data_IF_154028475221
#
_entry.id   IF_154028475221
#
_cell.length_a   1.000
_cell.length_b   1.000
_cell.length_c   1.000
_cell.angle_alpha   90.00
_cell.angle_beta   90.00
_cell.angle_gamma   90.00
#
_symmetry.space_group_name_H-M   'P 1'
#
loop_
_entity.id
_entity.type
_entity.pdbx_description
1 polymer ?
#
# COMPACT_ATOMS: atom_id res chain seq x y z
N UNK A 1 21.74 0.94 1.74
CA UNK A 1 21.86 0.50 0.22
C UNK A 1 20.55 -0.24 0.06
N UNK A 2 19.26 0.11 0.23
CA UNK A 2 18.29 -0.02 -0.04
C UNK A 2 17.59 0.71 -1.40
N UNK A 3 18.06 1.88 -1.14
CA UNK A 3 17.37 3.20 -2.22
C UNK A 3 17.98 2.77 -3.74
N UNK A 4 17.63 1.60 -4.40
CA UNK A 4 17.98 1.31 -5.74
C UNK A 4 16.61 0.11 -6.14
N UNK A 5 16.26 -0.87 -5.54
CA UNK A 5 15.46 -1.50 -5.82
C UNK A 5 13.74 -1.60 -6.09
N UNK A 6 13.10 -0.38 -5.49
CA UNK A 6 11.78 -0.49 -5.62
C UNK A 6 11.38 0.57 -6.72
N UNK A 7 11.70 0.94 -7.73
CA UNK A 7 11.40 1.78 -9.03
C UNK A 7 12.35 1.49 -9.80
N UNK A 8 11.96 1.06 -10.62
CA UNK A 8 11.86 1.09 -12.82
C UNK A 8 12.33 -0.26 -13.40
N UNK A 9 11.42 -0.84 -13.72
CA UNK A 9 11.53 -1.42 -15.62
C UNK A 9 11.28 -0.17 -16.47
N UNK A 10 12.62 0.31 -16.52
CA UNK A 10 12.52 1.87 -17.95
C UNK A 10 12.04 0.88 -18.65
N UNK A 11 10.65 0.89 -19.59
CA UNK A 11 10.37 0.47 -20.82
C UNK A 11 11.18 1.66 -21.55
N UNK A 12 11.82 0.61 -23.08
CA UNK A 12 12.91 1.77 -23.48
C UNK A 12 11.86 1.97 -24.88
N UNK A 13 12.01 3.18 -25.21
CA UNK A 13 11.06 3.66 -26.12
C UNK A 13 11.87 4.34 -27.30
N UNK A 14 12.29 3.76 -28.22
CA UNK A 14 12.87 4.37 -29.44
C UNK A 14 12.52 3.38 -30.70
N UNK A 15 11.90 3.65 -31.74
CA UNK A 15 11.51 3.18 -33.61
C UNK A 15 12.82 2.72 -33.89
N UNK A 16 12.21 2.15 -35.05
CA UNK A 16 11.66 3.17 -36.17
C UNK A 16 10.73 2.87 -37.13
N UNK A 17 9.91 3.57 -37.72
CA UNK A 17 8.95 4.22 -38.50
C UNK A 17 9.88 2.77 -40.56
N UNK A 18 8.44 2.26 -40.86
CA UNK A 18 9.03 1.72 -42.47
C UNK A 18 7.58 2.50 -42.86
N UNK A 19 7.43 3.36 -44.50
CA UNK A 19 6.61 3.75 -45.39
C UNK A 19 5.62 2.79 -45.83
N UNK A 20 4.18 3.31 -45.58
CA UNK A 20 3.46 3.13 -47.06
C UNK A 20 2.57 4.33 -47.33
N UNK A 21 2.56 4.10 -47.95
CA UNK A 21 2.12 5.71 -49.22
C UNK A 21 0.91 5.12 -49.75
N UNK A 22 0.06 5.87 -49.51
CA UNK A 22 -1.15 5.99 -50.41
C UNK A 22 -2.02 7.38 -50.38
N UNK A 23 -2.17 8.13 -51.98
CA UNK A 23 -3.13 9.74 -51.76
C UNK A 23 -3.95 9.41 -51.71
N UNK A 24 -4.38 10.80 -50.92
CA UNK A 24 -6.24 11.09 -51.49
C UNK A 24 -6.18 12.70 -50.83
N UNK A 25 -6.09 13.72 -52.40
CA UNK A 25 -6.62 15.39 -51.98
C UNK A 25 -7.77 15.24 -51.53
N UNK A 26 -8.35 16.55 -50.97
CA UNK A 26 -9.26 17.57 -51.32
C UNK A 26 -8.80 18.39 -50.25
N UNK A 27 -9.55 19.57 -51.15
CA UNK A 27 -8.87 21.18 -51.02
C UNK A 27 -10.28 21.63 -50.05
N UNK A 28 -10.12 22.39 -48.98
CA UNK A 28 -10.11 24.31 -48.43
C UNK A 28 -11.46 24.64 -48.55
N UNK A 29 -12.16 25.45 -48.20
CA UNK A 29 -11.86 26.28 -46.78
C UNK A 29 -12.91 26.73 -45.92
N UNK A 30 -12.54 27.86 -45.05
CA UNK A 30 -12.53 29.42 -45.29
C UNK A 30 -12.48 29.63 -43.73
N UNK A 31 -11.78 30.69 -43.72
CA UNK A 31 -11.85 31.72 -42.71
C UNK A 31 -11.98 31.92 -41.23
N UNK A 32 -11.78 32.50 -39.96
CA UNK A 32 -10.85 33.87 -40.38
C UNK A 32 -10.98 34.41 -38.72
N UNK A 33 -9.85 35.48 -38.73
CA UNK A 33 -10.03 36.31 -37.29
C UNK A 33 -9.65 36.51 -35.64
N UNK A 34 -8.84 37.11 -35.20
CA UNK A 34 -9.36 38.06 -34.02
C UNK A 34 -8.02 37.36 -32.64
N UNK A 35 -6.89 37.82 -32.45
CA UNK A 35 -6.55 38.75 -32.43
C UNK A 35 -7.62 39.27 -31.10
N UNK A 36 -7.24 39.13 -29.69
CA UNK A 36 -7.13 40.05 -28.54
C UNK A 36 -5.66 40.38 -27.42
N UNK A 37 -5.29 40.87 -27.54
CA UNK A 37 -3.99 41.18 -26.47
C UNK A 37 -4.93 42.19 -25.73
N UNK A 38 -4.93 42.10 -24.34
CA UNK A 38 -5.24 42.84 -23.34
C UNK A 38 -4.48 42.85 -21.92
N UNK A 39 -3.27 43.79 -21.96
CA UNK A 39 -2.86 43.43 -20.70
C UNK A 39 -3.52 44.88 -19.28
N UNK A 40 -3.89 44.59 -18.55
CA UNK A 40 -3.79 45.35 -17.65
C UNK A 40 -3.83 44.73 -15.92
N UNK A 41 -2.97 44.80 -15.47
CA UNK A 41 -2.28 46.00 -14.91
C UNK A 41 -2.11 46.45 -13.44
N UNK A 42 -1.65 46.69 -12.67
CA UNK A 42 -1.20 47.82 -11.50
C UNK A 42 -2.38 46.56 -10.14
N UNK A 43 -1.88 47.00 -8.95
CA UNK A 43 -0.91 47.57 -8.01
C UNK A 43 -0.46 46.83 -6.71
N UNK A 44 0.43 47.12 -6.09
CA UNK A 44 0.85 46.91 -4.36
C UNK A 44 0.09 47.74 -3.61
N UNK A 45 -0.15 47.15 -2.05
CA UNK A 45 -0.05 48.26 -1.55
C UNK A 45 0.16 46.81 0.38
N UNK A 46 1.44 47.46 0.77
CA UNK A 46 1.34 47.10 1.80
C UNK A 46 0.75 47.80 2.84
N UNK A 47 0.50 47.29 4.13
CA UNK A 47 0.45 47.86 5.40
C UNK A 47 0.53 47.66 6.60
N UNK A 48 1.46 47.63 7.23
CA UNK A 48 1.44 47.10 8.69
C UNK A 48 0.65 47.77 9.72
N UNK A 49 0.40 47.08 10.73
CA UNK A 49 1.53 46.89 11.81
C UNK A 49 0.98 46.41 13.50
N UNK A 50 1.36 46.26 14.36
CA UNK A 50 1.69 46.34 15.67
C UNK A 50 0.30 46.17 16.76
N UNK A 51 0.21 45.55 17.63
CA UNK A 51 1.31 45.23 19.17
C UNK A 51 0.62 44.74 20.15
N UNK A 52 1.46 44.24 21.37
CA UNK A 52 1.07 43.65 22.49
C UNK A 52 0.69 42.50 22.71
N UNK A 53 1.07 41.65 23.60
CA UNK A 53 2.31 41.59 24.52
C UNK A 53 1.38 41.34 26.23
N UNK A 54 1.69 40.33 26.79
CA UNK A 54 1.31 40.31 28.66
C UNK A 54 1.51 38.77 28.73
N UNK A 55 2.35 38.07 29.07
CA UNK A 55 3.23 37.77 30.09
C UNK A 55 3.07 37.57 31.69
N UNK A 56 3.36 36.33 31.80
CA UNK A 56 3.84 35.75 33.21
C UNK A 56 2.37 35.62 34.33
N UNK A 57 2.66 34.56 35.17
CA UNK A 57 3.81 34.05 35.87
C UNK A 57 3.40 33.11 36.77
N UNK A 58 4.87 32.69 37.19
CA UNK A 58 4.80 30.92 37.81
C UNK A 58 5.30 30.45 39.52
N UNK A 59 4.67 29.62 39.67
CA UNK A 59 5.26 28.84 40.94
C UNK A 59 4.32 28.58 42.14
N UNK A 60 4.38 27.70 43.31
CA UNK A 60 5.81 26.87 43.56
C UNK A 60 4.56 25.30 43.68
N UNK A 61 5.54 24.59 43.97
CA UNK A 61 6.12 23.21 44.55
C UNK A 61 5.79 23.05 45.70
N UNK A 62 5.00 21.97 46.47
CA UNK A 62 5.17 21.21 47.70
C UNK A 62 4.47 19.89 47.79
N UNK A 63 5.92 19.19 48.45
CA UNK A 63 5.74 17.92 48.62
C UNK A 63 5.18 17.36 50.07
N UNK A 64 4.81 16.67 49.91
CA UNK A 64 3.76 15.49 51.17
C UNK A 64 2.98 14.66 50.74
N UNK A 65 3.01 13.34 51.27
CA UNK A 65 3.22 12.61 51.93
C UNK A 65 2.93 11.18 51.87
N UNK A 66 4.07 10.31 52.43
CA UNK A 66 3.81 9.01 52.28
C UNK A 66 2.87 7.83 53.10
N UNK A 67 1.96 7.38 52.49
CA UNK A 67 0.90 5.96 52.78
C UNK A 67 1.31 4.78 52.52
N UNK A 68 1.94 3.82 52.75
CA UNK A 68 1.99 2.50 52.55
C UNK A 68 0.23 1.95 52.81
N UNK A 69 0.22 1.12 52.14
CA UNK A 69 -1.22 0.16 51.96
C UNK A 69 -0.53 -0.81 51.17
N UNK A 70 -0.18 -1.96 51.97
CA UNK A 70 -0.33 -3.04 51.32
C UNK A 70 -1.52 -4.17 51.18
N UNK A 71 -2.37 -4.18 50.65
CA UNK A 71 -3.46 -5.14 50.33
C UNK A 71 -3.47 -6.04 48.83
N UNK A 72 -2.85 -7.52 49.21
CA UNK A 72 -3.08 -8.50 48.46
C UNK A 72 -4.51 -9.09 47.68
N UNK A 73 -4.90 -8.84 46.53
CA UNK A 73 -5.76 -10.23 45.96
C UNK A 73 -6.00 -9.77 45.32
N UNK A 74 -7.00 -10.18 44.08
CA UNK A 74 -6.01 -11.51 43.77
C UNK A 74 -6.27 -11.14 42.03
N UNK A 75 -5.08 -11.86 41.53
CA UNK A 75 -5.08 -12.14 39.97
C UNK A 75 -6.01 -13.05 39.57
N UNK A 76 -6.86 -12.41 39.54
CA UNK A 76 -8.71 -12.82 38.14
C UNK A 76 -7.76 -13.52 37.21
N UNK A 77 -6.83 -14.92 37.37
CA UNK A 77 -6.93 -15.61 36.18
C UNK A 77 -8.24 -15.42 35.21
N UNK A 78 -7.47 -14.94 34.25
CA UNK A 78 -8.67 -15.35 32.84
C UNK A 78 -8.71 -16.68 33.03
N UNK A 79 -9.56 -17.21 33.30
CA UNK A 79 -9.52 -18.85 32.97
C UNK A 79 -9.72 -18.67 31.22
N UNK A 80 -8.93 -19.11 30.35
CA UNK A 80 -8.74 -19.96 29.31
C UNK A 80 -9.67 -20.92 29.47
N UNK A 81 -10.96 -20.18 28.77
CA UNK A 81 -11.95 -21.14 28.15
C UNK A 81 -11.16 -22.34 27.33
N UNK A 82 -10.80 -23.64 27.28
CA UNK A 82 -10.06 -24.01 26.75
C UNK A 82 -11.43 -24.75 26.30
N UNK A 83 -12.05 -24.27 25.10
CA UNK A 83 -12.95 -24.45 24.22
C UNK A 83 -12.37 -25.94 23.32
N UNK A 84 -13.19 -27.12 24.09
CA UNK A 84 -12.92 -28.40 23.52
C UNK A 84 -13.73 -28.38 22.60
N UNK A 85 -13.83 -28.08 21.55
CA UNK A 85 -14.30 -28.28 20.21
C UNK A 85 -13.72 -28.62 19.01
N UNK A 86 -13.72 -29.66 18.35
CA UNK A 86 -13.12 -29.88 17.01
C UNK A 86 -11.90 -30.04 16.90
N UNK A 87 -10.93 -30.69 17.48
CA UNK A 87 -9.32 -31.39 16.75
C UNK A 87 -9.09 -31.02 15.43
N UNK A 88 -8.22 -29.41 15.09
CA UNK A 88 -7.36 -30.05 14.60
C UNK A 88 -7.62 -29.76 12.89
N UNK A 89 -8.53 -29.00 12.12
CA UNK A 89 -8.34 -29.13 10.62
C UNK A 89 -8.03 -27.69 10.40
N UNK A 90 -7.27 -26.90 10.93
CA UNK A 90 -6.87 -25.52 10.44
C UNK A 90 -5.32 -25.83 10.89
N UNK A 91 -4.62 -24.33 10.15
CA UNK A 91 -3.30 -24.38 10.16
C UNK A 91 -2.64 -23.19 10.04
N UNK A 92 -1.56 -22.46 10.89
CA UNK A 92 -1.09 -21.03 10.99
C UNK A 92 -1.64 -20.27 9.72
N UNK A 93 -1.76 -19.47 9.62
CA UNK A 93 -2.60 -18.85 8.18
C UNK A 93 -2.19 -17.21 8.70
N UNK A 94 -1.60 -16.47 7.98
CA UNK A 94 -1.43 -15.13 7.07
C UNK A 94 -2.00 -14.53 6.01
N UNK A 95 -2.27 -13.20 7.02
CA UNK A 95 -2.30 -12.15 5.50
C UNK A 95 -0.90 -11.86 5.12
N UNK A 96 -0.93 -11.54 3.36
CA UNK A 96 0.24 -11.24 2.93
C UNK A 96 -0.23 -9.75 1.74
N UNK A 97 0.38 -9.01 1.73
CA UNK A 97 0.20 -7.56 1.15
C UNK A 97 1.29 -7.50 0.14
N UNK A 98 0.54 -7.24 -0.93
CA UNK A 98 1.77 -6.97 -2.21
C UNK A 98 1.17 -6.35 -2.75
N UNK A 99 1.95 -4.79 -3.30
CA UNK A 99 1.72 -3.80 -4.30
C UNK A 99 2.16 -3.93 -5.78
N UNK A 100 1.23 -3.79 -6.83
CA UNK A 100 1.50 -4.03 -7.90
C UNK A 100 1.13 -2.96 -9.49
N UNK A 101 2.10 -3.06 -10.25
CA UNK A 101 1.94 -1.54 -10.75
C UNK A 101 0.72 -1.09 -11.23
N UNK A 102 0.09 -2.07 -11.93
CA UNK A 102 -0.89 -2.14 -12.37
C UNK A 102 -2.14 -3.32 -12.83
N UNK A 103 -3.67 -2.96 -13.55
CA UNK A 103 -4.66 -4.09 -13.25
C UNK A 103 -4.33 -5.23 -13.51
N UNK A 104 -4.15 -5.06 -14.67
CA UNK A 104 -3.39 -6.56 -16.01
C UNK A 104 -2.07 -7.33 -14.89
N UNK A 105 -1.14 -6.71 -14.57
CA UNK A 105 -0.15 -7.13 -13.43
C UNK A 105 -0.87 -7.67 -12.15
N UNK A 106 -2.20 -7.29 -12.11
CA UNK A 106 -2.60 -7.73 -10.34
C UNK A 106 -3.34 -8.78 -10.84
N UNK A 107 -4.02 -8.68 -11.81
CA UNK A 107 -4.88 -10.22 -12.26
C UNK A 107 -4.21 -10.88 -12.74
N UNK A 108 -3.34 -11.28 -12.83
CA UNK A 108 -2.40 -12.61 -13.95
C UNK A 108 -1.28 -12.85 -12.70
N UNK A 109 -0.65 -11.86 -11.65
CA UNK A 109 -0.26 -12.28 -10.31
C UNK A 109 -0.93 -13.11 -9.44
N UNK A 110 -2.48 -12.80 -9.15
CA UNK A 110 -3.56 -13.17 -8.37
C UNK A 110 -3.60 -14.66 -8.84
N UNK A 111 -4.31 -14.56 -9.92
CA UNK A 111 -4.48 -15.68 -10.95
C UNK A 111 -3.12 -16.81 -10.95
N UNK A 112 -2.35 -16.78 -11.37
CA UNK A 112 -1.13 -17.63 -10.95
C UNK A 112 -0.72 -18.03 -9.64
N UNK A 113 -0.83 -17.44 -8.69
CA UNK A 113 -0.88 -17.65 -7.21
C UNK A 113 -1.62 -18.56 -6.73
N UNK A 114 -3.14 -18.28 -7.11
CA UNK A 114 -3.77 -19.02 -6.45
C UNK A 114 -3.93 -20.36 -7.74
N UNK A 115 -3.28 -20.61 -8.75
CA UNK A 115 -3.69 -21.64 -9.86
C UNK A 115 -2.38 -22.50 -9.07
N UNK A 116 -1.33 -21.76 -8.38
CA UNK A 116 0.25 -22.99 -7.80
C UNK A 116 -0.32 -23.17 -6.60
N UNK A 117 -1.63 -22.68 -6.19
CA UNK A 117 -2.17 -23.07 -4.51
C UNK A 117 -0.84 -22.82 -3.57
N UNK A 118 -0.49 -21.77 -4.06
CA UNK A 118 0.47 -20.33 -3.10
C UNK A 118 -0.70 -20.02 -1.77
N UNK A 119 -1.83 -19.47 -2.50
CA UNK A 119 -2.70 -19.05 -1.35
C UNK A 119 -4.37 -19.72 -2.18
N UNK A 120 -5.00 -19.34 -0.88
CA UNK A 120 -6.40 -19.76 -1.66
C UNK A 120 -7.31 -18.79 -1.56
N UNK A 121 -7.20 -17.52 -1.52
CA UNK A 121 -7.89 -16.43 -2.29
C UNK A 121 -6.56 -15.22 -2.42
N UNK A 122 -6.78 -13.98 -3.33
CA UNK A 122 -6.48 -12.73 -3.42
C UNK A 122 -7.84 -11.78 -3.35
N UNK A 123 -7.52 -10.87 -2.59
CA UNK A 123 -8.45 -9.61 -3.05
C UNK A 123 -8.04 -8.94 -3.88
N UNK A 124 -8.04 -7.65 -4.73
CA UNK A 124 -7.47 -6.65 -5.31
C UNK A 124 -8.30 -5.78 -5.37
N UNK A 125 -7.36 -4.44 -4.69
CA UNK A 125 -7.82 -2.92 -4.39
C UNK A 125 -7.37 -2.26 -5.55
N UNK A 126 -8.29 -1.73 -6.05
CA UNK A 126 -7.82 -1.05 -7.17
C UNK A 126 -7.60 0.51 -6.86
N UNK A 127 -6.87 1.53 -7.23
CA UNK A 127 -6.57 3.28 -7.33
C UNK A 127 -6.03 3.41 -6.04
N UNK A 128 -5.11 2.55 -6.06
CA UNK A 128 -4.18 2.78 -4.60
C UNK A 128 -2.89 3.90 -5.23
N UNK A 129 -3.16 4.76 -3.92
CA UNK A 129 -1.84 5.81 -4.20
C UNK A 129 -0.28 5.35 -3.17
N UNK A 130 0.69 5.17 -3.75
CA UNK A 130 1.69 4.66 -3.01
C UNK A 130 2.40 5.80 -2.85
N UNK A 131 2.72 6.87 -2.08
CA UNK A 131 4.17 7.80 -1.68
C UNK A 131 5.46 6.99 -1.18
N UNK A 132 6.23 7.41 -1.74
CA UNK A 132 7.42 7.20 -0.99
C UNK A 132 8.95 8.16 -1.65
N UNK A 133 10.04 7.74 -0.43
CA UNK A 133 11.54 8.16 -1.01
C UNK A 133 12.09 7.55 -2.36
N UNK A 134 12.67 7.80 -2.95
CA UNK A 134 13.30 7.85 -4.10
C UNK A 134 14.56 8.49 -4.39
N UNK A 135 15.69 8.20 -4.19
CA UNK A 135 16.92 8.94 -4.52
C UNK A 135 17.16 10.42 -4.39
N UNK A 136 16.64 10.51 -3.40
CA UNK A 136 16.31 11.90 -2.29
C UNK A 136 15.21 12.88 -2.45
N UNK A 137 14.34 12.25 -3.66
CA UNK A 137 12.91 12.85 -4.09
C UNK A 137 11.86 11.83 -3.22
N UNK A 138 10.55 12.94 -3.57
CA UNK A 138 9.14 12.09 -3.21
C UNK A 138 8.89 11.76 -4.36
N UNK A 139 8.37 10.33 -4.31
CA UNK A 139 7.69 9.50 -5.60
C UNK A 139 6.48 9.51 -5.08
N UNK A 140 5.58 8.98 -6.37
CA UNK A 140 3.66 8.84 -6.56
C UNK A 140 3.56 7.54 -6.81
N UNK A 141 3.29 6.74 -7.27
CA UNK A 141 2.80 5.89 -7.89
C UNK A 141 1.29 5.32 -7.64
N UNK A 142 0.58 5.12 -9.04
CA UNK A 142 -0.53 4.47 -8.73
C UNK A 142 -0.35 2.99 -9.07
N UNK A 143 -0.86 2.24 -7.88
CA UNK A 143 -0.91 0.89 -8.05
C UNK A 143 -2.02 0.54 -7.55
N UNK A 144 -1.93 -1.41 -7.75
CA UNK A 144 -2.76 -2.42 -6.69
C UNK A 144 -2.65 -2.91 -5.75
N UNK A 145 -3.41 -2.86 -4.80
CA UNK A 145 -3.04 -3.70 -3.14
C UNK A 145 -3.80 -4.82 -3.93
N UNK A 146 -2.70 -6.36 -3.38
CA UNK A 146 -2.83 -7.29 -3.37
C UNK A 146 -3.46 -8.13 -2.14
N UNK A 147 -4.57 -8.03 -1.61
CA UNK A 147 -4.38 -8.88 -0.05
C UNK A 147 -5.15 -10.57 -0.60
N UNK A 148 -3.82 -11.01 0.13
CA UNK A 148 -3.35 -12.44 -0.56
C UNK A 148 -3.52 -13.11 1.56
N UNK A 149 -4.72 -14.05 1.00
CA UNK A 149 -4.84 -15.36 2.32
C UNK A 149 -4.54 -16.97 1.97
N UNK A 150 -2.99 -16.97 2.74
CA UNK A 150 -2.51 -18.39 3.04
C UNK A 150 -2.12 -19.13 4.06
N UNK A 151 -1.29 -19.93 4.17
CA UNK A 151 -0.73 -20.95 4.98
C UNK A 151 0.76 -20.04 5.43
N UNK A 152 1.06 -19.76 6.42
CA UNK A 152 2.20 -19.63 7.02
C UNK A 152 3.20 -20.04 6.31
N UNK A 153 3.53 -21.08 5.83
CA UNK A 153 4.26 -22.17 5.73
C UNK A 153 4.84 -22.11 4.20
N UNK A 154 3.58 -21.16 3.72
CA UNK A 154 3.88 -20.64 2.05
C UNK A 154 4.65 -19.42 1.85
N UNK A 155 4.38 -18.74 2.86
CA UNK A 155 5.27 -17.29 2.79
C UNK A 155 6.71 -17.13 1.84
N UNK A 156 7.41 -18.02 2.11
CA UNK A 156 8.61 -18.20 1.31
C UNK A 156 8.67 -18.60 -0.41
N UNK A 157 7.59 -19.31 -0.59
CA UNK A 157 7.45 -20.32 -1.65
C UNK A 157 6.47 -18.69 -2.28
N UNK A 158 5.66 -18.09 -1.58
CA UNK A 158 4.95 -17.01 -2.44
C UNK A 158 5.70 -15.35 -2.69
N UNK A 159 6.94 -15.67 -2.02
CA UNK A 159 7.45 -14.16 -1.98
C UNK A 159 8.27 -14.49 -3.23
N UNK A 160 9.02 -16.04 -3.66
CA UNK A 160 9.85 -16.53 -4.36
C UNK A 160 8.85 -16.03 -6.34
N UNK A 161 7.76 -16.72 -5.60
CA UNK A 161 6.65 -16.73 -6.79
C UNK A 161 6.65 -15.09 -7.65
N UNK A 162 6.08 -14.20 -6.29
CA UNK A 162 5.90 -12.59 -6.67
C UNK A 162 7.31 -12.17 -7.22
N UNK A 163 8.28 -12.63 -6.32
CA UNK A 163 9.69 -12.16 -7.22
C UNK A 163 9.69 -12.42 -8.34
N UNK A 164 9.52 -13.48 -8.65
CA UNK A 164 10.18 -14.02 -10.61
C UNK A 164 8.47 -13.79 -11.52
N UNK A 165 7.21 -12.96 -11.05
CA UNK A 165 6.31 -12.83 -11.53
C UNK A 165 6.08 -11.21 -11.69
N UNK A 166 7.23 -9.99 -10.86
CA UNK A 166 6.92 -8.77 -10.61
C UNK A 166 8.06 -8.13 -11.90
N UNK A 167 7.30 -6.54 -11.75
CA UNK A 167 8.04 -5.84 -12.63
C UNK A 167 8.79 -5.21 -11.99
N UNK A 168 8.79 -4.97 -10.95
CA UNK A 168 9.73 -4.42 -9.70
C UNK A 168 11.06 -5.45 -9.17
N UNK A 169 11.84 -4.62 -9.13
CA UNK A 169 13.39 -5.59 -8.89
C UNK A 169 13.08 -6.11 -7.27
N UNK A 170 12.46 -5.11 -6.40
CA UNK A 170 12.12 -5.37 -5.15
C UNK A 170 10.40 -5.00 -4.92
N UNK A 171 10.17 -5.91 -4.91
CA UNK A 171 8.47 -5.99 -4.72
C UNK A 171 7.81 -6.25 -3.56
N UNK A 172 6.99 -5.00 -2.57
CA UNK A 172 6.61 -5.36 -1.43
C UNK A 172 5.76 -6.13 -1.40
N UNK A 173 6.35 -7.57 -0.08
CA UNK A 173 5.96 -8.68 0.41
C UNK A 173 5.86 -8.56 1.77
N UNK A 174 4.86 -8.34 2.76
CA UNK A 174 4.55 -8.54 3.94
C UNK A 174 3.64 -9.05 4.41
N UNK A 175 3.22 -9.17 5.70
CA UNK A 175 2.46 -11.09 6.43
C UNK A 175 2.50 -10.17 7.77
N UNK A 176 1.52 -10.52 7.64
CA UNK A 176 -0.02 -10.21 9.07
C UNK A 176 -0.46 -11.87 9.70
N UNK A 177 -0.18 -11.46 11.14
CA UNK A 177 -0.64 -13.19 11.39
C UNK A 177 -2.28 -13.01 11.25
N UNK A 178 -3.10 -14.30 10.82
CA UNK A 178 -4.12 -14.51 11.36
C UNK A 178 -4.30 -15.11 13.01
N UNK A 179 -5.03 -14.08 13.64
CA UNK A 179 -5.06 -15.30 15.21
C UNK A 179 -6.04 -15.74 15.28
N UNK A 180 -7.76 -15.48 14.55
CA UNK A 180 -8.65 -15.75 14.30
C UNK A 180 -9.46 -16.16 13.05
N UNK A 181 -10.84 -16.23 13.58
CA UNK A 181 -11.90 -16.17 12.51
C UNK A 181 -12.38 -17.26 12.03
N UNK A 182 -14.02 -16.93 11.30
CA UNK A 182 -14.48 -18.35 11.10
C UNK A 182 -14.04 -19.55 11.15
N UNK A 183 -14.01 -20.66 11.95
CA UNK A 183 -13.19 -22.29 11.54
C UNK A 183 -13.24 -22.65 10.29
N UNK A 184 -14.71 -22.97 9.48
CA UNK A 184 -14.64 -23.50 8.18
C UNK A 184 -13.92 -22.79 7.10
N UNK A 185 -13.44 -21.25 7.60
CA UNK A 185 -12.87 -20.63 6.12
C UNK A 185 -11.61 -20.78 6.62
N UNK A 186 -11.08 -21.34 7.43
CA UNK A 186 -9.69 -21.62 8.03
C UNK A 186 -9.13 -23.00 7.49
N UNK A 187 -9.99 -23.77 8.06
CA UNK A 187 -10.41 -24.70 7.23
C UNK A 187 -10.19 -24.96 5.89
N UNK A 188 -10.64 -24.30 5.43
CA UNK A 188 -11.28 -23.88 3.58
C UNK A 188 -9.81 -23.53 3.35
N UNK A 189 -9.06 -22.96 3.85
CA UNK A 189 -7.31 -21.75 3.22
C UNK A 189 -6.44 -23.23 3.18
N UNK A 190 -6.39 -23.37 4.65
CA UNK A 190 -6.01 -25.22 4.71
C UNK A 190 -6.14 -26.03 3.55
N UNK A 191 -7.27 -26.63 3.22
CA UNK A 191 -7.58 -27.53 2.37
C UNK A 191 -7.68 -26.80 0.73
N UNK A 192 -7.27 -25.65 0.38
CA UNK A 192 -7.37 -24.92 -0.86
C UNK A 192 -5.55 -24.86 -1.10
N UNK A 193 -4.75 -24.56 -0.10
CA UNK A 193 -3.35 -24.69 -0.31
C UNK A 193 -2.33 -25.92 -0.39
N UNK A 194 -1.20 -25.55 -0.92
CA UNK A 194 -0.26 -26.35 -0.92
C UNK A 194 0.07 -27.02 0.54
N UNK A 195 0.98 -28.18 0.84
CA UNK A 195 1.32 -28.23 2.04
C UNK A 195 3.05 -27.87 2.30
#
# INVERSE_FOLDING_TARGET
MVSTLCARARATSSFPTLLSSSTLRRRLPLVGAAFCVLSFGLSNLCLSSSLKTGCAQSLPFVPLLRSKFGGESPAKSVRTIKMEGSSGNTVPSIVVYVTVPNKEAGKKLAESIVREKLAACVNRVPGIESVYEWKGEIQTDSEELLIIKTRQSLLEALTEHVKANHEYEVPEVISLPITGGNLQYLEWIKNSTRD
#
